data_IF_752524219229
#
_entry.id   IF_752524219229
#
_cell.length_a   1.000
_cell.length_b   1.000
_cell.length_c   1.000
_cell.angle_alpha   90.00
_cell.angle_beta   90.00
_cell.angle_gamma   90.00
#
_symmetry.space_group_name_H-M   'P 1'
#
loop_
_entity.id
_entity.type
_entity.pdbx_description
1 polymer ?
#
# COMPACT_ATOMS: atom_id res chain seq x y z
N UNK A 1 1.64 39.71 -23.13
CA UNK A 1 0.43 38.50 -22.58
C UNK A 1 1.07 37.36 -21.93
N UNK A 2 0.33 37.56 -20.25
CA UNK A 2 1.01 37.26 -19.10
C UNK A 2 1.39 36.00 -19.09
N UNK A 3 1.98 35.56 -17.71
CA UNK A 3 2.42 34.67 -17.34
C UNK A 3 1.48 33.81 -16.39
N UNK A 4 1.91 32.08 -16.82
CA UNK A 4 1.91 31.40 -15.63
C UNK A 4 2.09 29.53 -15.47
N UNK A 5 3.66 29.33 -15.42
CA UNK A 5 4.01 27.67 -15.08
C UNK A 5 2.73 27.56 -13.71
N UNK A 6 2.19 25.73 -14.15
CA UNK A 6 1.88 25.17 -13.51
C UNK A 6 2.00 23.28 -13.13
N UNK A 7 3.48 23.43 -13.40
CA UNK A 7 3.52 21.64 -12.72
C UNK A 7 3.69 21.49 -11.41
N UNK A 8 2.62 21.57 -11.37
CA UNK A 8 2.65 20.75 -9.62
C UNK A 8 1.79 19.14 -9.06
N UNK A 9 2.40 18.48 -9.78
CA UNK A 9 2.20 17.08 -8.95
C UNK A 9 3.48 16.00 -8.57
N UNK A 10 4.50 16.86 -8.13
CA UNK A 10 5.80 16.18 -7.35
C UNK A 10 5.64 16.49 -5.48
N UNK A 11 4.84 17.22 -5.21
CA UNK A 11 4.98 17.60 -3.67
C UNK A 11 4.23 16.92 -2.66
N UNK A 12 2.68 17.12 -3.40
CA UNK A 12 2.42 16.67 -1.90
C UNK A 12 2.19 14.85 -1.84
N UNK A 13 2.45 13.81 -3.31
CA UNK A 13 2.20 12.78 -2.79
C UNK A 13 3.97 12.59 -1.96
N UNK A 14 4.93 13.16 -2.35
CA UNK A 14 6.09 12.52 -1.97
C UNK A 14 6.16 13.19 -0.03
N UNK A 15 6.00 14.03 0.30
CA UNK A 15 5.35 14.45 2.01
C UNK A 15 4.20 13.94 2.24
N UNK A 16 4.01 13.05 2.06
CA UNK A 16 2.78 11.81 2.15
C UNK A 16 3.55 10.70 2.84
N UNK A 17 4.38 10.29 1.83
CA UNK A 17 5.35 9.33 1.88
C UNK A 17 6.46 8.78 2.60
N UNK A 18 6.79 10.07 2.83
CA UNK A 18 7.47 10.63 3.78
C UNK A 18 7.25 10.25 5.03
N UNK A 19 6.19 10.90 5.75
CA UNK A 19 5.27 11.33 6.67
C UNK A 19 5.08 10.35 7.17
N UNK A 20 4.20 8.74 6.34
CA UNK A 20 4.03 8.08 6.29
C UNK A 20 5.34 6.83 7.18
N UNK A 21 6.20 7.15 6.32
CA UNK A 21 7.41 6.00 6.38
C UNK A 21 7.82 6.43 8.45
N UNK A 22 8.08 7.65 8.13
CA UNK A 22 8.25 7.83 10.18
C UNK A 22 7.38 6.97 10.75
N UNK A 23 6.02 7.23 10.54
CA UNK A 23 5.01 6.71 11.37
C UNK A 23 5.24 4.83 11.23
N UNK A 24 5.69 4.31 10.43
CA UNK A 24 5.92 2.85 9.96
C UNK A 24 7.25 2.75 10.73
N UNK A 25 8.39 3.29 10.67
CA UNK A 25 9.36 2.86 11.03
C UNK A 25 9.38 3.04 12.59
N UNK A 26 8.59 3.96 13.13
CA UNK A 26 8.90 3.80 14.55
C UNK A 26 7.78 2.50 15.44
N UNK A 27 7.09 1.90 14.73
CA UNK A 27 6.28 0.30 14.95
C UNK A 27 6.89 -0.63 15.38
N UNK A 28 8.14 -0.41 14.76
CA UNK A 28 9.45 -2.42 15.00
C UNK A 28 8.63 -3.13 14.78
N UNK A 29 8.27 -3.12 12.96
CA UNK A 29 7.92 -4.01 12.31
C UNK A 29 8.81 -5.05 11.74
N UNK A 30 8.83 -6.20 11.57
CA UNK A 30 10.15 -7.06 11.46
C UNK A 30 9.09 -8.54 10.70
N UNK A 31 10.29 -8.95 9.75
CA UNK A 31 9.96 -10.18 8.70
C UNK A 31 9.03 -9.91 7.64
N UNK A 32 8.31 -10.56 7.58
CA UNK A 32 7.02 -10.52 6.27
C UNK A 32 6.51 -9.34 6.59
N UNK A 33 5.77 -8.72 7.72
CA UNK A 33 5.15 -8.06 8.19
C UNK A 33 6.16 -6.31 7.31
N UNK A 34 7.10 -6.00 8.09
CA UNK A 34 8.36 -5.22 7.50
C UNK A 34 8.12 -5.24 6.04
N UNK A 35 8.33 -6.24 5.49
CA UNK A 35 8.81 -6.03 4.36
C UNK A 35 7.76 -6.05 3.08
N UNK A 36 6.64 -6.30 3.41
CA UNK A 36 5.24 -6.35 2.96
C UNK A 36 4.86 -4.70 3.05
N UNK A 37 4.48 -4.17 3.95
CA UNK A 37 4.86 -2.58 4.48
C UNK A 37 5.16 -1.58 3.63
N UNK A 38 6.84 -1.95 3.85
CA UNK A 38 7.44 -0.75 3.20
C UNK A 38 7.60 -0.80 1.11
N UNK A 39 7.27 -2.39 1.05
CA UNK A 39 7.17 -2.30 -0.36
C UNK A 39 6.26 -2.30 -1.02
N UNK A 40 4.81 -1.98 -0.27
CA UNK A 40 3.75 -1.22 -0.92
C UNK A 40 3.86 0.15 -0.74
N UNK A 41 4.06 0.88 0.42
CA UNK A 41 4.46 2.18 0.26
C UNK A 41 4.97 2.74 -0.82
N UNK A 42 5.94 2.36 -1.30
CA UNK A 42 6.85 2.80 -2.31
C UNK A 42 6.25 1.91 -3.63
N UNK A 43 5.64 0.99 -3.62
CA UNK A 43 4.68 0.44 -4.89
C UNK A 43 3.23 0.68 -4.75
N UNK A 44 2.73 1.58 -4.79
CA UNK A 44 1.23 1.87 -4.61
C UNK A 44 0.18 0.81 -5.63
N UNK A 45 -1.03 0.52 -4.82
CA UNK A 45 -1.67 -0.62 -6.07
C UNK A 45 -0.32 -1.75 -6.28
N UNK A 46 0.49 -2.16 -5.65
CA UNK A 46 0.70 -3.50 -5.75
C UNK A 46 -0.13 -4.62 -5.85
N UNK A 47 -0.10 -5.83 -7.13
CA UNK A 47 -0.21 -6.73 -6.88
C UNK A 47 0.05 -7.77 -6.40
N UNK A 48 -0.73 -8.85 -5.43
CA UNK A 48 -0.79 -9.67 -4.20
C UNK A 48 0.49 -10.70 -4.84
N UNK A 49 0.55 -10.89 -6.28
CA UNK A 49 1.79 -11.67 -6.60
C UNK A 49 3.09 -11.21 -6.73
N UNK A 50 2.98 -9.98 -7.06
CA UNK A 50 4.37 -8.96 -6.95
C UNK A 50 4.43 -9.06 -5.71
N UNK A 51 3.64 -8.78 -4.35
CA UNK A 51 4.71 -8.84 -3.37
C UNK A 51 4.46 -10.14 -3.06
N UNK A 52 4.18 -11.12 -3.32
CA UNK A 52 4.38 -12.62 -2.56
C UNK A 52 5.96 -12.26 -3.17
N UNK A 53 6.06 -12.52 -4.10
CA UNK A 53 7.43 -12.67 -4.99
C UNK A 53 8.81 -11.86 -4.49
N UNK A 54 8.56 -10.75 -4.32
CA UNK A 54 9.54 -9.13 -4.33
C UNK A 54 9.59 -9.42 -2.50
N UNK A 55 8.69 -9.51 -1.70
CA UNK A 55 8.92 -10.00 -0.45
C UNK A 55 9.02 -11.11 0.29
N UNK A 56 9.06 -12.49 -0.69
CA UNK A 56 9.44 -13.28 -0.17
C UNK A 56 8.63 -13.90 1.01
N UNK A 57 6.87 -13.75 0.69
CA UNK A 57 6.05 -14.32 1.47
C UNK A 57 4.94 -15.27 1.26
N UNK A 58 4.55 -16.29 1.60
CA UNK A 58 3.84 -17.33 1.35
C UNK A 58 2.43 -16.76 1.23
N UNK A 59 2.26 -15.92 1.74
CA UNK A 59 0.80 -15.78 2.52
C UNK A 59 0.75 -13.97 2.85
N UNK A 60 0.45 -13.20 1.75
CA UNK A 60 0.24 -11.66 1.85
C UNK A 60 -0.73 -11.39 2.93
N UNK A 61 -1.76 -11.89 2.99
CA UNK A 61 -2.87 -11.77 3.69
C UNK A 61 -2.94 -12.02 5.10
N UNK A 62 -2.11 -12.83 5.50
CA UNK A 62 -1.24 -13.05 7.03
C UNK A 62 -0.75 -12.11 7.20
N UNK A 63 0.51 -11.93 6.81
CA UNK A 63 1.55 -11.17 6.94
C UNK A 63 1.02 -9.24 6.95
N UNK A 64 -0.09 -9.40 6.35
CA UNK A 64 -0.90 -8.15 6.61
C UNK A 64 -1.26 -7.76 7.46
N UNK A 65 -2.15 -9.13 7.84
CA UNK A 65 -2.77 -8.77 9.13
C UNK A 65 -2.28 -8.57 10.48
N UNK A 66 -1.07 -8.94 10.25
CA UNK A 66 -0.16 -9.01 11.43
C UNK A 66 0.70 -7.54 11.29
N UNK A 67 1.16 -6.74 10.40
CA UNK A 67 1.25 -5.42 9.98
C UNK A 67 -0.11 -4.44 10.53
N UNK A 68 -1.36 -4.55 10.05
CA UNK A 68 -2.25 -4.53 10.48
C UNK A 68 -2.23 -3.63 12.11
N UNK A 69 -2.32 -5.10 12.83
CA UNK A 69 -2.38 -4.74 14.34
C UNK A 69 -1.47 -3.88 14.80
N UNK A 70 -0.30 -3.33 13.75
CA UNK A 70 0.66 -2.39 14.62
C UNK A 70 0.11 -0.88 13.73
N UNK A 71 0.09 -0.97 12.43
CA UNK A 71 -0.18 0.27 11.68
C UNK A 71 -1.74 0.89 12.49
N UNK A 72 -1.95 0.03 12.76
CA UNK A 72 -3.95 1.35 13.31
C UNK A 72 -3.11 2.06 14.43
N UNK A 73 -2.13 1.79 14.90
CA UNK A 73 -1.87 2.43 15.92
C UNK A 73 -0.90 4.07 15.83
N UNK A 74 -1.44 3.84 14.44
CA UNK A 74 -0.79 5.09 13.99
C UNK A 74 -1.51 6.03 12.48
N UNK A 75 -2.63 5.28 12.66
CA UNK A 75 -4.05 5.74 11.85
C UNK A 75 -3.56 5.43 10.39
N UNK A 76 -2.62 4.09 10.21
CA UNK A 76 -2.46 3.70 8.90
C UNK A 76 -3.11 2.43 8.92
N UNK A 77 -3.48 2.06 7.58
CA UNK A 77 -4.12 0.08 7.58
C UNK A 77 -3.32 -0.19 6.09
N UNK A 78 -2.91 -1.30 5.43
CA UNK A 78 -3.07 -1.96 4.68
C UNK A 78 -4.76 -2.56 4.25
N UNK A 79 -4.82 -1.94 3.28
CA UNK A 79 -5.99 -2.25 2.20
C UNK A 79 -6.18 -3.93 0.92
N UNK A 80 -6.74 -4.33 0.81
CA UNK A 80 -6.84 -5.58 -0.02
C UNK A 80 -7.69 -5.09 -1.33
N UNK A 81 -8.16 -4.68 -2.58
CA UNK A 81 -8.94 -4.27 -3.48
C UNK A 81 -9.16 -5.57 -4.72
N UNK A 82 -10.24 -5.20 -4.77
CA UNK A 82 -10.34 -6.06 -6.47
C UNK A 82 -9.14 -4.45 -7.50
N UNK A 83 -8.51 -4.93 -8.45
CA UNK A 83 -7.98 -4.15 -9.32
C UNK A 83 -9.14 -3.34 -10.28
N UNK A 84 -9.40 -1.84 -10.58
CA UNK A 84 -10.02 -1.41 -11.31
C UNK A 84 -9.23 -0.08 -12.54
N UNK A 85 -9.34 -0.56 -13.60
CA UNK A 85 -9.99 -1.53 -14.44
C UNK A 85 -9.61 -3.04 -13.54
N UNK A 86 -11.21 -4.19 -13.70
CA UNK A 86 -10.21 -5.17 -13.72
C UNK A 86 -9.55 -6.13 -14.74
N UNK A 87 -8.45 -6.73 -14.15
CA UNK A 87 -7.28 -7.05 -15.22
C UNK A 87 -7.63 -8.52 -15.61
N UNK A 88 -7.48 -8.13 -17.55
CA UNK A 88 -7.89 -9.39 -18.11
C UNK A 88 -6.73 -10.33 -18.43
N UNK A 89 -7.00 -11.45 -18.02
CA UNK A 89 -5.75 -12.64 -18.23
C UNK A 89 -5.48 -12.67 -19.96
N UNK A 90 -4.76 -13.47 -20.57
CA UNK A 90 -4.39 -13.81 -21.76
C UNK A 90 -5.41 -14.72 -22.75
N UNK A 91 -6.39 -15.20 -21.50
CA UNK A 91 -7.78 -16.08 -22.44
C UNK A 91 -8.50 -15.29 -22.62
N UNK A 92 -8.67 -14.07 -22.42
CA UNK A 92 -10.04 -12.64 -22.11
C UNK A 92 -10.96 -12.71 -20.95
N UNK A 93 -10.26 -13.65 -20.42
CA UNK A 93 -11.28 -13.51 -18.32
C UNK A 93 -10.49 -13.00 -17.75
N UNK A 94 -11.45 -11.84 -16.74
CA UNK A 94 -11.13 -11.28 -15.03
C UNK A 94 -10.32 -12.09 -14.44
N UNK A 95 -8.91 -11.65 -14.65
CA UNK A 95 -7.84 -12.65 -13.58
C UNK A 95 -8.48 -12.31 -11.80
N UNK A 96 -8.53 -13.08 -11.01
CA UNK A 96 -8.90 -13.35 -9.98
C UNK A 96 -7.73 -12.57 -8.93
N UNK A 97 -7.31 -11.52 -9.42
CA UNK A 97 -5.96 -11.13 -8.78
C UNK A 97 -6.38 -9.49 -7.91
N UNK A 98 -5.77 -9.22 -6.91
CA UNK A 98 -5.88 -8.13 -5.71
C UNK A 98 -4.85 -7.41 -5.71
N UNK A 99 -5.19 -6.09 -5.71
CA UNK A 99 -3.87 -5.17 -5.16
C UNK A 99 -3.69 -4.54 -3.56
N UNK A 100 -3.26 -3.85 -3.47
CA UNK A 100 -3.01 -3.78 -2.02
C UNK A 100 -2.31 -2.11 -2.23
N UNK A 101 -2.55 -1.54 -1.26
CA UNK A 101 -2.43 0.04 -0.67
C UNK A 101 -2.56 0.17 0.68
N UNK A 102 -1.92 1.05 1.28
CA UNK A 102 -1.16 1.90 2.40
C UNK A 102 -2.20 3.24 2.36
N UNK A 103 -3.93 2.91 3.37
CA UNK A 103 -4.27 4.00 3.68
C UNK A 103 -4.09 4.77 4.77
N UNK A 104 -4.35 5.92 4.90
CA UNK A 104 -4.50 6.60 6.48
C UNK A 104 -6.31 6.08 6.56
N UNK A 105 -6.16 5.42 7.77
CA UNK A 105 -7.75 5.35 8.45
C UNK A 105 -7.58 6.78 9.81
N UNK A 106 -8.48 7.60 9.39
CA UNK A 106 -8.69 8.77 10.23
C UNK A 106 -9.28 8.02 11.49
N UNK A 107 -8.73 8.15 12.64
CA UNK A 107 -8.88 7.77 14.44
C UNK A 107 -10.35 7.55 14.13
N UNK A 108 -11.65 7.03 13.71
CA UNK A 108 -12.75 6.58 13.45
C UNK A 108 -13.25 5.51 12.78
N UNK A 109 -13.10 4.02 12.36
CA UNK A 109 -13.71 3.03 12.26
C UNK A 109 -13.13 1.85 12.66
N UNK A 110 -13.49 1.65 13.81
CA UNK A 110 -13.49 0.04 14.80
C UNK A 110 -14.79 -0.11 14.04
N UNK A 111 -15.00 -1.05 12.62
CA UNK A 111 -16.15 -1.55 12.82
C UNK A 111 -16.01 -2.89 12.93
#
# INVERSE_FOLDING_TARGET
MNKKNGRTKGTTTQTNTRTQYSKIASLGLNGQAHRITFFILENPCALTHHIAHRCAVGNVSHAAKKANARLGKVGLRLICTEPHPRIINRFGVPSPVHQWELVEIGGADEQ
#
